data_IF_908514726717
#
_entry.id   IF_908514726717
#
_cell.length_a   1.000
_cell.length_b   1.000
_cell.length_c   1.000
_cell.angle_alpha   90.00
_cell.angle_beta   90.00
_cell.angle_gamma   90.00
#
_symmetry.space_group_name_H-M   'P 1'
#
loop_
_entity.id
_entity.type
_entity.pdbx_description
1 polymer ?
#
# COMPACT_ATOMS: atom_id res chain seq x y z
N UNK A 1 5.76 -17.93 -23.12
CA UNK A 1 4.89 -18.48 -21.40
C UNK A 1 3.63 -18.35 -21.79
N UNK A 2 2.27 -19.22 -22.05
CA UNK A 2 1.17 -19.28 -22.23
C UNK A 2 -0.04 -18.05 -21.00
N UNK A 3 -0.51 -16.96 -22.19
CA UNK A 3 -1.46 -16.45 -21.11
C UNK A 3 -1.61 -17.30 -19.35
N UNK A 4 -2.28 -18.50 -19.71
CA UNK A 4 -2.94 -18.94 -18.62
C UNK A 4 -1.99 -19.91 -17.60
N UNK A 5 -0.90 -20.04 -18.30
CA UNK A 5 -0.02 -21.59 -17.57
C UNK A 5 0.32 -20.80 -16.32
N UNK A 6 1.19 -22.16 -15.30
CA UNK A 6 1.17 -21.78 -13.86
C UNK A 6 2.07 -21.37 -14.05
N UNK A 7 2.97 -21.14 -14.98
CA UNK A 7 5.00 -20.27 -15.21
C UNK A 7 4.28 -19.00 -15.52
N UNK A 8 3.49 -18.38 -15.92
CA UNK A 8 3.02 -17.31 -15.88
C UNK A 8 2.31 -16.62 -14.79
N UNK A 9 1.58 -17.58 -14.36
CA UNK A 9 0.72 -17.27 -12.99
C UNK A 9 1.71 -16.86 -11.93
N UNK A 10 2.61 -17.87 -11.55
CA UNK A 10 3.48 -18.20 -10.49
C UNK A 10 4.64 -16.57 -10.73
N UNK A 11 5.03 -16.72 -12.21
CA UNK A 11 5.95 -14.88 -12.37
C UNK A 11 4.93 -13.57 -11.44
N UNK A 12 3.77 -13.52 -12.61
CA UNK A 12 2.87 -12.84 -11.95
C UNK A 12 2.71 -12.32 -10.07
N UNK A 13 2.24 -13.56 -9.99
CA UNK A 13 2.11 -13.34 -7.88
C UNK A 13 3.70 -13.28 -7.71
N UNK A 14 4.51 -13.76 -7.48
CA UNK A 14 5.85 -13.21 -7.44
C UNK A 14 6.39 -12.60 -7.43
N UNK A 15 5.91 -11.61 -8.69
CA UNK A 15 6.30 -9.81 -8.97
C UNK A 15 5.44 -9.02 -8.15
N UNK A 16 4.51 -9.68 -8.56
CA UNK A 16 2.92 -8.74 -7.23
C UNK A 16 3.74 -8.41 -6.28
N UNK A 17 3.86 -9.78 -5.28
CA UNK A 17 4.48 -9.84 -4.03
C UNK A 17 5.66 -8.52 -3.55
N UNK A 18 7.20 -8.88 -4.19
CA UNK A 18 7.73 -7.72 -4.44
C UNK A 18 7.23 -6.29 -4.45
N UNK A 19 6.59 -6.14 -5.62
CA UNK A 19 6.01 -4.74 -5.59
C UNK A 19 5.19 -3.96 -4.68
N UNK A 20 4.11 -4.76 -3.73
CA UNK A 20 3.43 -4.54 -2.84
C UNK A 20 4.65 -4.45 -1.94
N UNK A 21 5.53 -5.32 -1.02
CA UNK A 21 6.56 -4.87 -0.33
C UNK A 21 7.00 -4.13 -0.72
N UNK A 22 7.85 -3.65 -1.72
CA UNK A 22 8.36 -2.44 -2.33
C UNK A 22 7.31 -1.32 -1.52
N UNK A 23 6.02 -1.33 -2.34
CA UNK A 23 5.17 -0.23 -1.88
C UNK A 23 4.59 0.46 -0.80
N UNK A 24 5.11 -0.92 0.16
CA UNK A 24 4.28 -0.32 1.65
C UNK A 24 5.54 0.23 1.91
N UNK A 25 7.03 0.19 1.68
CA UNK A 25 8.20 0.64 2.12
C UNK A 25 8.40 1.87 2.14
N UNK A 26 7.92 2.06 1.00
CA UNK A 26 8.70 3.71 0.11
C UNK A 26 7.20 4.40 -0.33
N UNK A 27 6.23 3.47 -0.32
CA UNK A 27 5.24 4.93 -1.15
C UNK A 27 4.40 5.79 0.19
N UNK A 28 4.81 6.60 -0.07
CA UNK A 28 3.79 8.01 0.83
C UNK A 28 3.60 9.32 0.52
N UNK A 29 3.37 10.43 1.04
CA UNK A 29 3.15 11.59 0.44
C UNK A 29 4.64 12.22 0.31
N UNK A 30 5.18 12.42 -0.97
CA UNK A 30 6.30 13.00 -1.67
C UNK A 30 6.49 14.65 -0.90
N UNK A 31 6.28 14.98 -0.35
CA UNK A 31 5.79 16.09 0.53
C UNK A 31 6.28 16.34 1.69
N UNK A 32 6.34 14.91 2.40
CA UNK A 32 6.49 14.41 3.41
C UNK A 32 7.50 13.39 3.65
N UNK A 33 7.51 12.63 2.98
CA UNK A 33 8.69 11.81 2.66
C UNK A 33 9.53 11.70 1.51
N UNK A 34 10.60 11.15 1.63
CA UNK A 34 11.40 10.69 0.64
C UNK A 34 10.87 9.91 0.08
N UNK A 35 11.06 9.81 -1.37
CA UNK A 35 10.37 9.00 -2.23
C UNK A 35 11.25 8.21 -3.20
N UNK A 36 12.05 7.21 -3.31
CA UNK A 36 13.12 7.08 -4.53
C UNK A 36 12.40 6.65 -5.75
N UNK A 37 11.45 7.56 -6.50
CA UNK A 37 10.53 7.40 -7.79
C UNK A 37 11.30 6.77 -8.42
N UNK A 38 12.34 7.54 -9.15
CA UNK A 38 13.56 6.94 -9.70
C UNK A 38 14.30 6.26 -9.91
N UNK A 39 14.48 5.40 -8.83
CA UNK A 39 15.23 4.30 -8.14
C UNK A 39 14.39 3.22 -8.54
N UNK A 40 13.16 2.96 -7.67
CA UNK A 40 11.79 2.25 -7.82
C UNK A 40 11.68 1.42 -9.34
N UNK A 41 11.44 2.72 -9.97
CA UNK A 41 11.19 2.69 -11.86
C UNK A 41 12.20 2.35 -12.69
N UNK A 42 14.16 2.50 -12.21
CA UNK A 42 14.88 1.73 -12.54
C UNK A 42 15.09 0.94 -12.83
N UNK A 43 15.66 -0.01 -14.44
CA UNK A 43 15.92 -0.76 -14.46
C UNK A 43 16.71 -1.57 -14.53
N UNK A 44 17.71 -1.04 -13.10
CA UNK A 44 18.80 -1.74 -12.80
C UNK A 44 17.88 -2.21 -11.39
N UNK A 45 17.14 -1.52 -10.73
CA UNK A 45 16.41 -1.67 -9.55
C UNK A 45 15.67 -2.79 -9.71
N UNK A 46 15.03 -3.03 -11.14
CA UNK A 46 13.92 -4.52 -11.62
C UNK A 46 14.39 -5.37 -11.45
N UNK A 47 15.72 -5.41 -11.63
CA UNK A 47 16.71 -6.31 -12.23
C UNK A 47 17.11 -7.09 -11.09
N UNK A 48 17.70 -6.43 -10.33
CA UNK A 48 17.58 -6.87 -8.57
C UNK A 48 16.56 -7.57 -8.37
N UNK A 49 15.78 -7.34 -8.22
CA UNK A 49 13.70 -7.79 -7.73
C UNK A 49 13.39 -8.95 -8.71
N UNK A 50 13.79 -8.75 -9.82
CA UNK A 50 13.34 -10.40 -10.79
C UNK A 50 14.54 -11.28 -10.39
N UNK A 51 15.66 -10.97 -9.86
CA UNK A 51 16.67 -12.24 -9.52
C UNK A 51 16.04 -13.13 -8.58
N UNK A 52 15.40 -12.16 -7.79
CA UNK A 52 14.45 -12.99 -6.61
C UNK A 52 13.89 -14.24 -6.82
N UNK A 53 12.70 -14.35 -8.13
CA UNK A 53 12.06 -14.97 -8.70
C UNK A 53 12.35 -16.11 -9.12
N UNK A 54 12.55 -17.46 -8.29
CA UNK A 54 12.45 -18.87 -9.07
C UNK A 54 11.82 -19.20 -9.65
N UNK A 55 11.67 -20.09 -10.34
CA UNK A 55 10.72 -20.28 -11.74
C UNK A 55 9.76 -21.49 -11.17
N UNK A 56 10.86 -22.50 -10.21
CA UNK A 56 9.93 -23.45 -9.74
C UNK A 56 9.50 -23.42 -8.31
N UNK A 57 10.11 -22.25 -7.25
CA UNK A 57 9.65 -21.96 -6.19
C UNK A 57 9.77 -20.75 -5.84
N UNK A 58 8.36 -20.66 -4.92
CA UNK A 58 7.79 -19.91 -3.99
C UNK A 58 8.63 -19.14 -3.03
N UNK A 59 8.96 -17.87 -3.18
CA UNK A 59 9.54 -17.26 -1.83
C UNK A 59 8.72 -18.01 -0.49
N UNK A 60 9.73 -17.92 0.51
CA UNK A 60 9.26 -18.32 1.47
C UNK A 60 8.64 -17.45 2.55
N UNK A 61 9.09 -16.07 2.22
CA UNK A 61 8.52 -14.65 3.17
C UNK A 61 8.55 -13.42 2.19
N UNK A 62 7.05 -12.97 2.06
CA UNK A 62 6.98 -11.95 1.54
C UNK A 62 5.97 -11.64 2.75
N UNK A 63 6.15 -10.10 3.84
CA UNK A 63 5.23 -9.97 4.45
C UNK A 63 4.10 -9.50 4.71
N UNK A 64 2.96 -10.08 5.02
CA UNK A 64 2.19 -10.20 4.31
C UNK A 64 1.15 -9.73 5.47
N UNK A 65 0.44 -8.31 5.37
CA UNK A 65 -0.65 -7.62 5.86
C UNK A 65 -2.03 -8.60 6.43
N UNK A 66 -2.82 -8.35 7.28
CA UNK A 66 -4.04 -8.42 7.53
C UNK A 66 -5.01 -8.01 6.09
N UNK A 67 -6.05 -8.81 5.51
CA UNK A 67 -6.82 -8.67 4.19
C UNK A 67 -7.84 -7.63 5.02
N UNK A 68 -7.50 -6.22 4.64
CA UNK A 68 -8.57 -5.61 4.67
C UNK A 68 -9.69 -5.75 4.48
N UNK A 69 -10.81 -6.06 4.84
CA UNK A 69 -11.93 -6.85 4.18
C UNK A 69 -13.02 -5.51 3.31
N UNK A 70 -12.56 -5.39 2.06
CA UNK A 70 -13.77 -4.79 1.91
C UNK A 70 -13.67 -3.36 1.51
N UNK A 71 -12.98 -3.07 0.25
CA UNK A 71 -12.60 -1.43 -0.43
C UNK A 71 -14.18 -1.52 -1.19
N UNK A 72 -14.97 -0.55 -1.19
CA UNK A 72 -16.01 -0.49 -2.31
C UNK A 72 -15.21 1.10 -2.89
N UNK A 73 -14.78 1.00 -4.33
CA UNK A 73 -14.16 1.94 -4.75
C UNK A 73 -14.75 1.79 -6.27
N UNK A 74 -15.42 3.95 -6.71
CA UNK A 74 -15.79 3.92 -7.55
C UNK A 74 -15.17 3.67 -8.77
N UNK A 75 -14.73 3.32 -9.83
CA UNK A 75 -14.09 3.74 -11.01
C UNK A 75 -15.12 3.93 -12.16
N UNK A 76 -15.04 4.94 -12.61
CA UNK A 76 -15.36 5.64 -13.86
C UNK A 76 -14.43 5.99 -14.80
N UNK A 77 -14.88 5.33 -16.15
CA UNK A 77 -13.63 5.70 -17.45
C UNK A 77 -14.62 6.12 -18.54
N UNK A 78 -14.23 7.34 -19.07
CA UNK A 78 -15.09 8.11 -19.88
C UNK A 78 -13.84 8.22 -21.33
N UNK A 79 -14.56 8.25 -22.29
CA UNK A 79 -13.92 8.62 -23.82
C UNK A 79 -14.89 9.55 -24.61
N UNK A 80 -14.74 10.57 -24.95
CA UNK A 80 -15.72 11.90 -25.73
C UNK A 80 -15.18 11.40 -27.47
N UNK A 81 -15.68 11.69 -28.39
CA UNK A 81 -15.72 11.95 -29.77
C UNK A 81 -14.62 12.97 -30.13
N UNK A 82 -13.84 13.76 -29.43
CA UNK A 82 -12.95 14.81 -29.57
C UNK A 82 -11.15 14.01 -28.95
N UNK A 83 -11.86 12.79 -28.70
CA UNK A 83 -10.07 12.04 -28.03
C UNK A 83 -10.20 12.36 -26.45
N UNK A 84 -10.72 13.01 -26.02
CA UNK A 84 -11.02 13.30 -24.45
C UNK A 84 -10.97 11.66 -23.46
N UNK A 85 -10.03 11.61 -22.66
CA UNK A 85 -10.11 10.55 -22.13
C UNK A 85 -10.19 10.98 -20.30
N UNK A 86 -10.90 10.27 -19.85
CA UNK A 86 -10.83 10.33 -18.04
C UNK A 86 -11.07 9.18 -16.95
N UNK A 87 -9.99 8.77 -16.60
CA UNK A 87 -10.02 7.67 -15.60
C UNK A 87 -10.37 8.23 -14.45
N UNK A 88 -11.39 8.34 -14.03
CA UNK A 88 -11.84 8.45 -12.31
C UNK A 88 -11.68 7.90 -11.33
N UNK A 89 -11.17 7.79 -10.31
CA UNK A 89 -11.43 6.62 -9.06
C UNK A 89 -11.94 7.53 -7.51
N UNK A 90 -13.07 7.09 -7.51
CA UNK A 90 -12.79 8.03 -6.29
C UNK A 90 -13.75 6.70 -4.94
N UNK A 91 -13.20 6.68 -3.83
CA UNK A 91 -13.76 5.73 -2.45
C UNK A 91 -13.53 6.58 -0.93
N UNK A 92 -14.23 6.35 -0.41
CA UNK A 92 -14.26 6.45 1.07
C UNK A 92 -13.69 5.51 1.61
N UNK A 93 -12.73 5.03 1.02
CA UNK A 93 -11.82 4.16 1.70
C UNK A 93 -12.31 2.47 1.84
N UNK A 94 -13.25 2.65 3.46
CA UNK A 94 -14.35 1.16 3.77
C UNK A 94 -15.68 1.66 2.93
N UNK A 95 -16.24 0.47 2.84
CA UNK A 95 -17.99 0.22 2.63
C UNK A 95 -18.43 2.10 2.17
N UNK A 96 -18.89 1.94 3.62
CA UNK A 96 -19.35 3.53 4.38
C UNK A 96 -18.45 4.63 5.18
N UNK A 97 -17.14 4.68 4.60
CA UNK A 97 -16.21 4.85 5.25
C UNK A 97 -15.67 4.83 6.71
N UNK A 98 -15.90 5.94 7.55
CA UNK A 98 -16.37 6.36 8.68
C UNK A 98 -17.45 5.72 9.61
N UNK A 99 -18.32 5.45 8.90
CA UNK A 99 -20.01 5.36 9.32
C UNK A 99 -20.53 6.82 9.68
N UNK A 100 -19.60 7.59 9.35
CA UNK A 100 -20.34 9.09 10.22
C UNK A 100 -20.72 9.78 8.96
N UNK A 101 -21.59 10.38 8.71
CA UNK A 101 -22.65 11.30 7.76
C UNK A 101 -23.03 12.19 9.03
N UNK A 102 -22.71 13.52 8.20
CA UNK A 102 -22.79 14.95 8.49
C UNK A 102 -24.36 14.99 8.65
N UNK A 103 -24.91 15.50 9.60
CA UNK A 103 -26.25 15.68 9.81
C UNK A 103 -27.14 16.45 8.85
N UNK A 104 -27.98 15.76 8.19
CA UNK A 104 -29.16 17.00 7.22
C UNK A 104 -28.57 17.29 6.13
N UNK A 105 -27.25 16.75 5.67
CA UNK A 105 -26.59 16.60 4.41
C UNK A 105 -26.68 15.29 3.55
N UNK A 106 -26.47 14.87 4.38
CA UNK A 106 -26.17 13.34 3.52
C UNK A 106 -24.85 12.74 2.96
N UNK A 107 -23.84 13.48 3.18
CA UNK A 107 -21.99 13.93 3.15
C UNK A 107 -21.59 12.64 4.32
N UNK A 108 -21.11 11.38 3.48
CA UNK A 108 -20.66 10.21 4.38
C UNK A 108 -19.13 10.79 4.40
N UNK A 109 -18.75 10.25 5.79
CA UNK A 109 -16.86 10.57 5.93
C UNK A 109 -16.12 9.61 5.80
N UNK A 110 -15.02 9.74 5.01
CA UNK A 110 -14.64 8.82 4.68
C UNK A 110 -13.16 8.51 5.80
N UNK A 111 -12.65 7.17 5.76
CA UNK A 111 -11.92 6.39 6.75
C UNK A 111 -10.39 6.44 6.07
N UNK A 112 -10.45 6.86 5.47
CA UNK A 112 -8.37 6.70 4.49
C UNK A 112 -7.56 6.90 5.49
N UNK A 113 -7.23 7.95 6.51
CA UNK A 113 -6.54 7.76 7.25
C UNK A 113 -5.73 6.52 8.15
N UNK A 114 -6.70 5.27 7.75
CA UNK A 114 -6.47 3.96 8.05
C UNK A 114 -5.47 3.60 7.47
N UNK A 115 -4.78 4.14 6.73
CA UNK A 115 -3.05 3.79 5.41
C UNK A 115 -2.34 4.62 6.32
N UNK A 116 -2.32 5.14 7.81
CA UNK A 116 -0.90 5.88 8.29
C UNK A 116 -0.52 4.86 9.06
N UNK A 117 0.54 4.86 8.95
CA UNK A 117 1.34 3.96 10.44
C UNK A 117 2.08 5.02 11.44
N UNK A 118 1.31 4.23 13.17
CA UNK A 118 1.43 5.34 13.87
C UNK A 118 2.85 5.08 14.55
N UNK A 119 3.95 4.59 13.72
CA UNK A 119 5.11 4.23 14.18
C UNK A 119 5.79 4.69 13.72
N UNK A 120 6.59 6.02 14.27
CA UNK A 120 7.46 6.97 13.84
C UNK A 120 8.81 6.07 12.85
N UNK A 121 9.03 5.16 12.98
CA UNK A 121 10.05 4.69 12.34
C UNK A 121 9.46 3.35 11.93
N UNK A 122 9.06 3.76 10.16
CA UNK A 122 8.74 1.80 9.34
C UNK A 122 9.76 1.39 9.67
N UNK A 123 10.36 0.11 10.31
CA UNK A 123 11.39 -0.90 10.64
C UNK A 123 11.92 -1.27 9.39
N UNK A 124 12.52 -0.56 8.57
CA UNK A 124 14.02 -0.86 7.41
C UNK A 124 14.32 -2.13 8.01
N UNK A 125 14.37 -3.00 6.87
CA UNK A 125 14.67 -4.45 6.71
C UNK A 125 16.28 -4.23 7.59
N UNK A 126 16.54 -4.86 8.48
CA UNK A 126 17.97 -4.54 9.35
C UNK A 126 18.03 -3.44 10.74
N UNK A 127 16.55 -2.54 10.90
CA UNK A 127 16.42 -1.86 12.16
C UNK A 127 16.77 -2.97 13.60
N UNK A 128 17.53 -3.17 13.44
CA UNK A 128 17.66 -3.98 15.54
C UNK A 128 16.66 -3.25 16.26
N UNK A 129 15.74 -4.25 16.85
CA UNK A 129 14.87 -3.80 18.00
C UNK A 129 15.34 -3.27 19.10
N UNK A 130 16.50 -3.22 18.91
CA UNK A 130 17.07 -1.50 20.19
C UNK A 130 16.62 -0.36 20.05
N UNK A 131 16.25 -0.25 18.62
CA UNK A 131 15.18 1.41 18.54
C UNK A 131 13.94 1.65 18.84
N UNK A 132 13.34 0.63 19.63
CA UNK A 132 11.79 0.31 20.18
C UNK A 132 11.71 1.33 21.77
N UNK A 133 12.61 1.14 22.52
CA UNK A 133 11.98 1.59 23.67
C UNK A 133 12.45 3.46 24.53
N UNK A 134 12.82 4.18 23.68
CA UNK A 134 12.63 5.74 24.73
C UNK A 134 11.51 6.44 23.92
N UNK A 135 10.91 6.53 25.58
CA UNK A 135 9.95 7.50 26.02
C UNK A 135 8.47 7.66 25.50
N UNK A 136 7.68 6.81 25.96
CA UNK A 136 6.14 7.47 25.63
C UNK A 136 6.15 8.63 27.21
N UNK A 137 5.86 9.72 26.78
CA UNK A 137 5.61 10.90 28.07
C UNK A 137 4.16 10.97 28.45
N UNK A 138 3.30 10.31 28.20
CA UNK A 138 2.34 10.06 28.29
C UNK A 138 1.55 8.95 29.96
N UNK A 139 2.45 8.51 29.97
CA UNK A 139 1.74 7.69 31.40
C UNK A 139 2.27 8.52 32.73
N UNK A 140 1.52 9.58 33.12
CA UNK A 140 1.36 10.45 34.42
C UNK A 140 0.09 10.83 34.09
N UNK A 141 -0.84 10.49 35.55
CA UNK A 141 -1.70 10.80 35.81
C UNK A 141 -3.21 10.01 35.82
N UNK A 142 -3.27 8.91 36.14
CA UNK A 142 -4.93 8.80 36.77
C UNK A 142 -4.66 7.77 37.89
N UNK A 143 -4.17 8.35 39.04
CA UNK A 143 -4.88 7.37 40.27
C UNK A 143 -5.61 8.39 40.91
N UNK A 144 -6.51 8.40 41.12
CA UNK A 144 -7.52 8.43 42.59
C UNK A 144 -8.44 7.32 41.93
#
# INVERSE_FOLDING_TARGET
>A
MGAQSPDTYHHLIEAMRLGFADAFQYVADPRKANVPINELTSKEFVSTRRALIDSKKAMSTAPYGKVLKGSDTVYISVVDEHGNACSFINSVFSNFGSGMVVPGTGIVLHNRAHYFHLTRIMPMPGATQAALQHHNPWNGHHRQ
#
